data_IF_000706715272
#
_entry.id   IF_000706715272
#
_cell.length_a   1.000
_cell.length_b   1.000
_cell.length_c   1.000
_cell.angle_alpha   90.00
_cell.angle_beta   90.00
_cell.angle_gamma   90.00
#
_symmetry.space_group_name_H-M   'P 1'
#
loop_
_entity.id
_entity.type
_entity.pdbx_description
1 polymer ?
#
# COMPACT_ATOMS: atom_id res chain seq x y z
N UNK A 1 -23.96 19.68 -6.47
CA UNK A 1 -22.90 19.67 -5.17
C UNK A 1 -22.58 21.24 -5.15
N UNK A 2 -22.99 22.24 -4.17
CA UNK A 2 -22.70 23.40 -3.98
C UNK A 2 -20.75 23.56 -3.95
N UNK A 3 -20.56 24.96 -4.55
CA UNK A 3 -18.85 25.03 -4.74
C UNK A 3 -18.60 25.64 -3.35
N UNK A 4 -18.01 25.69 -1.91
CA UNK A 4 -17.69 26.34 -1.13
C UNK A 4 -16.33 26.80 -0.71
N UNK A 5 -15.51 27.69 -1.12
CA UNK A 5 -14.64 28.13 -1.21
C UNK A 5 -14.10 28.72 0.39
N UNK A 6 -12.92 28.24 0.52
CA UNK A 6 -12.11 29.10 1.82
C UNK A 6 -11.40 30.76 1.10
N UNK A 7 -12.14 31.57 2.28
CA UNK A 7 -11.97 33.05 1.70
C UNK A 7 -10.33 33.57 1.75
N UNK A 8 -9.86 33.30 2.80
CA UNK A 8 -8.70 33.87 2.73
C UNK A 8 -7.16 32.53 3.31
N UNK A 9 -6.24 33.03 2.99
CA UNK A 9 -5.02 32.43 3.33
C UNK A 9 -4.92 32.21 5.03
N UNK A 10 -5.61 32.28 5.46
CA UNK A 10 -5.48 32.18 7.13
C UNK A 10 -6.30 31.24 7.59
N UNK A 11 -5.34 30.66 8.64
CA UNK A 11 -5.19 29.28 9.46
C UNK A 11 -6.53 29.06 10.60
N UNK A 12 -7.90 28.69 10.55
CA UNK A 12 -8.95 28.25 11.39
C UNK A 12 -9.40 27.00 11.46
N UNK A 13 -10.15 26.89 11.89
CA UNK A 13 -11.09 25.66 12.34
C UNK A 13 -12.09 25.89 10.92
N UNK A 14 -12.63 24.50 10.70
CA UNK A 14 -13.50 24.69 9.55
C UNK A 14 -14.56 24.82 9.80
N UNK A 15 -15.27 24.44 10.54
CA UNK A 15 -16.18 25.06 11.43
C UNK A 15 -16.64 26.46 11.55
N UNK A 16 -15.76 26.87 11.35
CA UNK A 16 -15.54 29.17 11.22
C UNK A 16 -16.18 29.26 10.08
N UNK A 17 -17.54 29.49 10.13
CA UNK A 17 -18.72 29.99 8.97
C UNK A 17 -18.28 31.10 8.18
N UNK A 18 -18.15 31.85 8.96
CA UNK A 18 -17.41 33.02 8.14
C UNK A 18 -16.08 32.98 7.68
N UNK A 19 -15.53 31.83 7.27
CA UNK A 19 -14.44 31.89 6.75
C UNK A 19 -14.44 31.23 4.74
N UNK A 20 -16.07 30.82 5.05
CA UNK A 20 -16.52 30.45 4.02
C UNK A 20 -17.17 31.26 2.94
N UNK A 21 -17.45 31.14 1.61
CA UNK A 21 -17.91 32.03 0.57
C UNK A 21 -19.55 32.47 0.51
N UNK A 22 -19.88 31.40 1.69
CA UNK A 22 -21.16 31.24 1.43
C UNK A 22 -21.55 31.67 2.69
N UNK A 23 -20.74 31.85 3.68
CA UNK A 23 -20.86 32.70 5.09
C UNK A 23 -21.42 31.57 6.17
N UNK A 24 -21.37 29.81 5.20
CA UNK A 24 -21.89 28.57 6.18
C UNK A 24 -20.94 27.76 5.73
N UNK A 25 -20.99 26.52 6.72
CA UNK A 25 -19.71 25.69 6.83
C UNK A 25 -20.51 24.62 5.80
N UNK A 26 -19.51 23.63 4.76
CA UNK A 26 -19.76 23.06 3.82
C UNK A 26 -20.79 21.56 4.53
N UNK A 27 -21.29 21.13 4.20
CA UNK A 27 -22.17 19.80 4.54
C UNK A 27 -21.93 18.39 3.53
N UNK A 28 -22.49 17.84 3.44
CA UNK A 28 -22.46 16.53 3.25
C UNK A 28 -22.77 16.45 1.35
N UNK A 29 -23.65 17.40 1.29
CA UNK A 29 -23.70 18.05 -0.60
C UNK A 29 -22.91 19.08 -0.93
N UNK A 30 -22.16 19.37 -0.06
CA UNK A 30 -21.42 20.64 -0.80
C UNK A 30 -19.91 20.08 -1.26
N UNK A 31 -19.74 20.58 -2.02
CA UNK A 31 -18.01 20.90 -2.26
C UNK A 31 -17.46 22.00 -1.67
N UNK A 32 -16.08 21.10 -0.62
CA UNK A 32 -15.04 22.39 0.45
C UNK A 32 -14.10 22.82 -0.21
N UNK A 33 -13.83 23.54 -0.19
CA UNK A 33 -12.91 24.14 -1.09
C UNK A 33 -11.52 25.19 -1.03
N UNK A 34 -10.60 24.51 -0.41
CA UNK A 34 -9.84 25.21 0.46
C UNK A 34 -8.50 25.80 -0.91
N UNK A 35 -9.13 26.90 -1.29
CA UNK A 35 -8.19 27.64 -2.41
C UNK A 35 -8.18 28.77 -2.43
N UNK A 36 -7.79 29.56 -0.88
CA UNK A 36 -7.83 30.60 -0.90
C UNK A 36 -6.73 31.69 -1.33
N UNK A 37 -6.35 32.52 -2.39
CA UNK A 37 -5.79 33.34 -2.99
C UNK A 37 -4.42 33.87 -2.16
N UNK A 38 -3.44 33.48 -2.94
CA UNK A 38 -2.03 33.96 -1.88
C UNK A 38 -0.80 32.96 -1.91
N UNK A 39 0.18 33.40 -2.04
CA UNK A 39 1.23 32.46 -1.96
C UNK A 39 1.52 31.97 -0.26
N UNK A 40 1.00 32.43 0.70
CA UNK A 40 0.69 31.49 1.94
C UNK A 40 0.30 30.77 2.64
N UNK A 41 1.15 29.53 2.90
CA UNK A 41 0.68 28.66 3.31
C UNK A 41 -0.76 28.82 4.63
N UNK A 42 -1.71 28.29 4.59
CA UNK A 42 -2.59 27.89 5.52
C UNK A 42 -3.10 26.75 6.10
N UNK A 43 -3.67 26.50 7.08
CA UNK A 43 -4.21 25.60 7.58
C UNK A 43 -5.22 25.71 8.19
N UNK A 44 -6.80 24.88 7.76
CA UNK A 44 -7.71 24.37 7.91
C UNK A 44 -7.83 23.44 8.92
N UNK A 45 -8.10 23.34 10.11
CA UNK A 45 -8.43 22.50 10.81
C UNK A 45 -9.71 21.98 11.45
N UNK A 46 -9.47 20.39 11.25
CA UNK A 46 -10.93 19.89 11.50
C UNK A 46 -10.55 18.83 13.09
N UNK A 47 -11.25 19.42 13.74
CA UNK A 47 -11.16 19.32 15.23
C UNK A 47 -12.06 18.42 15.94
N UNK A 48 -13.68 18.55 15.04
CA UNK A 48 -14.25 17.54 15.08
C UNK A 48 -14.82 16.65 14.09
N UNK A 49 -15.47 15.58 13.86
CA UNK A 49 -15.95 14.95 12.54
C UNK A 49 -16.83 16.55 11.85
N UNK A 50 -16.73 15.64 10.47
CA UNK A 50 -16.93 16.57 9.36
C UNK A 50 -17.19 15.90 7.98
N UNK A 51 -18.39 16.40 7.61
CA UNK A 51 -18.67 15.16 6.30
C UNK A 51 -19.51 16.51 5.14
N UNK A 52 -18.36 15.79 4.08
CA UNK A 52 -18.89 16.74 2.84
C UNK A 52 -18.66 16.13 1.40
N UNK A 53 -19.41 16.29 0.45
CA UNK A 53 -19.18 15.48 -0.63
C UNK A 53 -17.62 15.47 -1.39
N UNK A 54 -17.34 16.82 -1.42
CA UNK A 54 -15.59 16.90 -1.52
C UNK A 54 -15.28 17.73 -1.30
N UNK A 55 -13.61 17.45 -0.60
CA UNK A 55 -12.37 17.76 -0.16
C UNK A 55 -11.58 18.27 -1.52
N UNK A 56 -11.27 19.78 -1.72
CA UNK A 56 -10.59 20.21 -2.56
C UNK A 56 -9.29 21.04 -1.77
N UNK A 57 -7.90 20.86 -2.39
CA UNK A 57 -7.34 21.65 -2.01
C UNK A 57 -5.90 22.28 -2.90
N UNK A 58 -5.74 23.80 -2.72
CA UNK A 58 -5.03 24.49 -3.50
C UNK A 58 -3.17 24.09 -2.66
N UNK A 59 -2.15 24.13 -3.75
CA UNK A 59 -0.93 23.98 -3.06
C UNK A 59 -0.17 24.58 -1.98
N UNK A 60 -1.10 25.71 -1.66
CA UNK A 60 -0.51 26.56 -0.26
C UNK A 60 -1.50 25.68 0.72
N UNK A 61 -2.05 25.56 0.62
CA UNK A 61 -3.47 24.81 1.61
C UNK A 61 -2.70 22.89 2.75
N UNK A 62 -3.14 23.42 3.89
CA UNK A 62 -3.33 22.41 4.30
C UNK A 62 -5.07 21.87 5.29
N UNK A 63 -5.31 20.45 4.73
CA UNK A 63 -6.23 19.92 5.79
C UNK A 63 -5.90 19.65 6.90
N UNK A 64 -6.07 19.70 8.19
CA UNK A 64 -5.93 19.00 9.31
C UNK A 64 -6.74 18.44 10.10
N UNK A 65 -6.88 16.92 10.28
CA UNK A 65 -8.00 16.36 10.39
C UNK A 65 -7.32 16.14 12.03
N UNK A 66 -7.52 17.21 13.02
CA UNK A 66 -7.17 16.63 14.49
C UNK A 66 -8.13 16.19 15.50
N UNK A 67 -9.61 15.57 14.85
CA UNK A 67 -10.24 14.84 15.54
C UNK A 67 -11.69 14.39 15.13
N UNK A 68 -12.00 13.01 15.73
CA UNK A 68 -12.88 12.40 14.77
C UNK A 68 -13.03 11.87 13.71
N UNK A 69 -13.89 11.84 12.53
CA UNK A 69 -13.23 11.17 11.16
C UNK A 69 -13.95 12.36 10.29
N UNK A 70 -13.26 12.76 9.25
CA UNK A 70 -13.34 13.52 7.81
C UNK A 70 -13.37 13.08 7.31
N UNK A 71 -15.06 13.00 6.78
CA UNK A 71 -15.70 12.08 5.63
C UNK A 71 -15.63 12.85 4.22
N UNK A 72 -15.39 12.38 2.91
CA UNK A 72 -15.63 13.13 1.55
C UNK A 72 -16.08 12.09 0.61
N UNK A 73 -17.23 12.02 0.54
CA UNK A 73 -18.00 10.94 0.10
C UNK A 73 -17.48 10.43 -1.51
N UNK A 74 -17.13 11.68 -2.46
CA UNK A 74 -16.95 12.06 -3.43
C UNK A 74 -14.93 12.20 -4.35
N UNK A 75 -14.64 12.16 -2.80
CA UNK A 75 -13.24 12.03 -2.55
C UNK A 75 -12.97 13.94 -3.21
N UNK A 76 -12.17 14.13 -4.06
CA UNK A 76 -12.13 15.60 -4.58
C UNK A 76 -12.66 15.81 -5.73
N UNK A 77 -14.00 15.29 -6.00
CA UNK A 77 -14.57 16.00 -7.11
C UNK A 77 -14.37 16.04 -8.22
N UNK A 78 -14.49 16.99 -8.50
CA UNK A 78 -14.10 18.10 -10.30
C UNK A 78 -12.53 18.48 -9.55
N UNK A 79 -12.04 18.59 -8.72
CA UNK A 79 -11.32 19.38 -7.94
C UNK A 79 -9.63 18.24 -7.80
N UNK A 80 -8.96 18.39 -7.57
CA UNK A 80 -7.75 17.69 -6.77
C UNK A 80 -7.22 17.80 -5.44
N UNK A 81 -6.38 17.17 -4.72
CA UNK A 81 -5.72 17.49 -3.75
C UNK A 81 -4.00 18.15 -3.92
N UNK A 82 -3.91 19.23 -4.29
CA UNK A 82 -2.43 19.68 -4.53
C UNK A 82 -1.91 20.14 -3.22
N UNK A 83 -2.59 19.99 -2.24
CA UNK A 83 -1.96 20.85 -1.13
C UNK A 83 -1.22 19.45 -0.05
N UNK A 84 -1.96 19.58 1.22
CA UNK A 84 -1.68 18.36 2.01
C UNK A 84 -2.91 18.10 2.59
N UNK A 85 -3.71 16.94 3.04
CA UNK A 85 -4.19 16.45 3.58
C UNK A 85 -3.82 15.78 4.91
N UNK A 86 -3.64 16.11 5.92
CA UNK A 86 -3.24 15.58 7.15
C UNK A 86 -4.49 14.61 7.98
N UNK A 87 -3.84 13.55 8.06
CA UNK A 87 -4.70 12.73 9.02
C UNK A 87 -4.33 12.15 10.31
N UNK A 88 -4.50 13.53 11.39
CA UNK A 88 -3.50 12.83 13.00
C UNK A 88 -3.77 11.93 13.64
N UNK A 89 -2.85 11.55 14.33
CA UNK A 89 -3.41 10.35 15.00
C UNK A 89 -4.51 10.30 16.19
N UNK A 90 -5.06 9.49 15.52
CA UNK A 90 -6.41 8.79 16.70
C UNK A 90 -7.34 9.39 15.62
N UNK A 91 -7.13 9.73 14.36
CA UNK A 91 -8.59 10.08 13.45
C UNK A 91 -8.50 9.35 11.86
N UNK A 92 -9.63 9.36 11.20
CA UNK A 92 -10.23 9.13 10.13
C UNK A 92 -10.06 10.06 9.03
N UNK A 93 -9.69 9.44 7.86
CA UNK A 93 -10.19 10.48 7.10
C UNK A 93 -10.98 9.42 6.01
N UNK A 94 -12.12 9.50 5.94
CA UNK A 94 -13.18 8.69 5.13
C UNK A 94 -13.32 9.06 4.01
N UNK A 95 -12.80 8.29 3.02
CA UNK A 95 -13.27 8.85 1.16
C UNK A 95 -14.04 7.49 0.31
N UNK A 96 -14.68 8.27 -0.46
CA UNK A 96 -14.84 7.81 -1.90
C UNK A 96 -14.39 8.17 -3.55
N UNK A 97 -14.78 7.04 -4.10
CA UNK A 97 -15.03 8.24 -5.58
C UNK A 97 -13.28 8.05 -6.24
N UNK A 98 -13.34 9.46 -7.00
CA UNK A 98 -11.98 10.00 -7.83
C UNK A 98 -11.13 11.16 -6.56
N UNK A 99 -10.05 10.45 -6.04
CA UNK A 99 -9.46 11.36 -5.34
C UNK A 99 -7.77 11.73 -6.05
N UNK A 100 -7.85 12.79 -6.62
CA UNK A 100 -7.28 12.97 -7.58
C UNK A 100 -6.08 13.89 -6.81
N UNK A 101 -4.77 13.51 -6.19
CA UNK A 101 -4.07 13.52 -5.77
C UNK A 101 -2.46 14.08 -6.10
N UNK A 102 -2.30 15.44 -6.37
CA UNK A 102 -1.13 15.52 -7.04
C UNK A 102 -0.39 16.31 -5.72
N UNK A 103 -0.67 16.63 -4.50
CA UNK A 103 0.36 16.52 -3.54
C UNK A 103 0.06 15.36 -2.34
N UNK A 104 -0.12 15.97 -1.24
CA UNK A 104 0.14 14.76 -0.27
C UNK A 104 -1.05 14.24 0.53
N UNK A 105 -1.43 12.87 0.96
CA UNK A 105 -1.88 12.84 2.24
C UNK A 105 -1.52 12.03 3.24
N UNK A 106 -0.99 12.40 4.52
CA UNK A 106 -0.63 12.11 5.49
C UNK A 106 -0.95 11.52 6.79
N UNK A 107 -0.75 10.26 6.73
CA UNK A 107 -0.89 9.35 8.01
C UNK A 107 -0.28 9.30 8.82
N UNK A 108 -0.45 10.32 9.78
CA UNK A 108 0.54 10.55 11.30
C UNK A 108 -0.01 9.70 12.57
N UNK A 109 -0.20 8.99 12.25
CA UNK A 109 -0.05 7.92 13.58
C UNK A 109 0.97 7.91 14.56
N UNK A 110 0.97 8.44 15.66
CA UNK A 110 1.85 8.86 16.69
C UNK A 110 1.63 7.55 17.85
N UNK A 111 1.12 6.52 17.55
CA UNK A 111 0.71 5.26 18.06
C UNK A 111 -0.67 4.64 18.62
N UNK A 112 -1.36 5.54 18.05
CA UNK A 112 -2.89 5.43 17.51
C UNK A 112 -3.23 5.02 16.33
N UNK A 113 -4.54 4.49 16.38
CA UNK A 113 -4.82 3.85 14.77
C UNK A 113 -5.42 5.19 14.27
N UNK A 114 -4.93 5.59 12.89
CA UNK A 114 -4.93 6.73 12.25
C UNK A 114 -4.98 6.21 11.20
N UNK A 115 -6.32 6.45 10.23
CA UNK A 115 -6.89 5.43 9.07
C UNK A 115 -7.36 6.69 7.69
N UNK A 116 -6.73 5.90 6.36
CA UNK A 116 -7.41 6.11 5.24
C UNK A 116 -8.70 5.52 4.89
N UNK A 117 -9.70 5.64 5.89
CA UNK A 117 -10.65 4.33 5.46
C UNK A 117 -11.75 4.40 3.75
N UNK A 118 -12.01 3.31 3.00
CA UNK A 118 -12.60 3.55 1.65
C UNK A 118 -14.31 3.25 2.16
N UNK A 119 -14.80 4.22 2.33
CA UNK A 119 -16.35 4.09 2.64
C UNK A 119 -16.73 3.34 1.30
N UNK A 120 -16.49 3.40 0.48
CA UNK A 120 -16.60 3.63 -1.36
C UNK A 120 -15.33 3.04 -2.24
N UNK A 121 -15.57 2.12 -3.69
CA UNK A 121 -13.94 2.42 -4.43
C UNK A 121 -13.94 3.62 -4.59
N UNK A 122 -12.10 3.94 -4.27
CA UNK A 122 -11.54 4.73 -4.56
C UNK A 122 -10.44 4.64 -5.57
N UNK A 123 -10.26 5.68 -6.16
CA UNK A 123 -9.35 5.83 -7.12
C UNK A 123 -8.41 6.83 -6.57
N UNK A 124 -6.98 6.78 -7.17
CA UNK A 124 -5.72 7.44 -6.51
C UNK A 124 -5.02 7.91 -7.46
N UNK A 125 -5.31 8.99 -8.13
CA UNK A 125 -4.42 9.47 -9.23
C UNK A 125 -3.67 11.03 -8.84
N UNK A 126 -2.94 11.14 -10.13
CA UNK A 126 -2.06 12.69 -9.87
C UNK A 126 -0.85 12.49 -9.55
N UNK A 127 -0.17 11.59 -9.16
CA UNK A 127 1.04 11.30 -9.07
C UNK A 127 1.77 11.53 -8.04
N UNK A 128 0.89 11.96 -6.98
CA UNK A 128 1.31 12.74 -5.80
C UNK A 128 1.27 11.47 -4.55
N UNK A 129 1.74 11.78 -3.29
CA UNK A 129 1.80 10.74 -2.55
C UNK A 129 0.70 10.44 -1.60
N UNK A 130 0.41 9.15 -0.97
CA UNK A 130 -0.35 8.64 0.23
C UNK A 130 1.10 8.26 1.06
N UNK A 131 1.39 8.94 2.42
CA UNK A 131 2.48 9.05 3.40
C UNK A 131 1.77 8.33 4.72
N UNK A 132 2.97 6.82 4.97
CA UNK A 132 2.04 6.71 6.54
C UNK A 132 3.55 6.85 7.00
N UNK A 133 3.12 7.51 8.39
CA UNK A 133 4.69 7.69 9.35
C UNK A 133 4.67 6.51 9.79
N UNK A 134 6.17 6.32 10.24
CA UNK A 134 6.74 5.13 10.42
C UNK A 134 6.12 4.17 11.90
N UNK A 135 5.02 4.12 11.78
CA UNK A 135 4.13 3.02 12.40
C UNK A 135 3.52 2.13 12.24
N UNK A 136 3.12 1.27 12.80
CA UNK A 136 2.24 0.08 12.67
C UNK A 136 0.50 0.14 12.31
N UNK A 137 0.34 1.30 13.57
CA UNK A 137 -1.09 2.25 13.98
C UNK A 137 -1.30 2.56 12.84
N UNK A 138 -0.83 2.74 11.29
CA UNK A 138 -1.14 3.41 10.11
C UNK A 138 -2.36 2.40 8.98
N UNK A 139 -3.63 3.18 9.39
CA UNK A 139 -4.24 1.92 8.57
C UNK A 139 -4.84 2.41 7.21
N UNK A 140 -4.87 1.96 6.04
CA UNK A 140 -5.30 1.94 4.78
C UNK A 140 -6.43 0.64 4.33
N UNK A 141 -7.66 0.93 4.90
CA UNK A 141 -8.63 -0.31 4.37
C UNK A 141 -10.00 -0.06 4.32
N UNK A 142 -10.91 -0.73 2.95
CA UNK A 142 -11.92 -0.42 2.79
C UNK A 142 -13.56 -0.70 3.47
N UNK A 143 -14.25 -0.12 3.29
CA UNK A 143 -15.90 -1.09 3.91
C UNK A 143 -16.11 -2.73 4.08
N UNK A 144 -15.38 -3.27 2.80
CA UNK A 144 -15.52 -4.67 2.42
C UNK A 144 -14.26 -5.04 1.88
N UNK A 145 -14.81 -6.12 1.83
CA UNK A 145 -13.86 -7.47 0.85
C UNK A 145 -13.90 -6.61 -0.92
N UNK A 146 -14.99 -6.51 -1.26
CA UNK A 146 -14.86 -6.17 -2.63
C UNK A 146 -14.59 -4.44 -2.82
N UNK A 147 -14.28 -3.82 -1.70
CA UNK A 147 -14.21 -2.54 -1.82
C UNK A 147 -12.96 -2.52 -2.84
N UNK A 148 -12.82 -1.82 -3.58
CA UNK A 148 -11.54 -1.39 -4.58
C UNK A 148 -10.88 -0.28 -3.62
N UNK A 149 -9.53 -0.26 -3.67
CA UNK A 149 -8.43 0.88 -4.07
C UNK A 149 -7.76 1.03 -5.09
N UNK A 150 -7.98 1.80 -6.47
CA UNK A 150 -7.23 1.96 -7.28
C UNK A 150 -5.90 2.84 -7.33
N UNK A 151 -4.94 2.81 -7.23
CA UNK A 151 -3.57 3.39 -7.59
C UNK A 151 -3.03 3.69 -9.03
N UNK A 152 -3.31 4.19 -9.17
CA UNK A 152 -3.20 4.85 -10.63
C UNK A 152 -1.76 5.42 -11.28
N UNK A 153 -1.15 6.06 -10.41
CA UNK A 153 -0.02 6.88 -10.52
C UNK A 153 0.69 7.46 -8.98
N UNK A 154 -0.10 7.25 -8.20
CA UNK A 154 0.77 7.90 -6.33
C UNK A 154 1.20 7.00 -6.22
N UNK A 155 2.36 7.18 -5.11
CA UNK A 155 3.27 6.27 -3.80
C UNK A 155 2.48 6.08 -2.97
N UNK A 156 2.15 5.06 -2.97
CA UNK A 156 2.03 4.78 -0.98
C UNK A 156 2.99 4.70 0.00
N UNK A 157 3.31 5.13 0.76
CA UNK A 157 4.82 4.70 1.34
C UNK A 157 4.86 4.87 2.69
N UNK A 158 5.50 4.22 3.42
CA UNK A 158 5.40 3.92 5.19
C UNK A 158 5.97 2.76 5.57
N UNK A 159 5.37 2.39 6.61
CA UNK A 159 4.42 1.59 7.43
C UNK A 159 3.49 2.05 8.05
N UNK A 160 2.64 0.58 8.18
CA UNK A 160 1.25 0.10 8.54
C UNK A 160 0.83 -0.69 7.97
N UNK A 161 -0.40 -1.20 7.93
CA UNK A 161 -1.51 -2.01 7.50
C UNK A 161 -2.08 -1.56 6.35
N UNK A 162 -1.92 -2.34 4.91
CA UNK A 162 -2.44 -2.14 3.79
C UNK A 162 -3.44 -3.23 3.35
N UNK A 163 -4.75 -2.99 3.59
CA UNK A 163 -5.91 -3.88 3.13
C UNK A 163 -6.78 -4.37 4.42
N UNK A 164 -5.80 -4.13 5.79
CA UNK A 164 -6.28 -4.86 6.94
C UNK A 164 -7.15 -6.34 7.09
N UNK A 165 -6.81 -7.07 5.99
CA UNK A 165 -7.73 -8.62 6.34
C UNK A 165 -8.77 -8.52 5.10
N UNK A 166 -8.97 -7.04 4.42
CA UNK A 166 -10.04 -7.21 3.72
C UNK A 166 -9.48 -6.03 2.39
N UNK A 167 -10.75 -5.59 1.51
CA UNK A 167 -10.36 -4.58 0.55
C UNK A 167 -9.87 -5.65 -0.66
N UNK A 168 -10.03 -5.01 -1.71
CA UNK A 168 -9.46 -5.27 -3.26
C UNK A 168 -8.32 -3.98 -3.71
N UNK A 169 -6.92 -4.22 -3.34
CA UNK A 169 -5.98 -3.27 -4.14
C UNK A 169 -5.50 -3.58 -5.75
N UNK A 170 -5.88 -2.78 -6.36
CA UNK A 170 -5.30 -2.42 -7.94
C UNK A 170 -4.20 -1.46 -8.47
N UNK A 171 -3.27 -2.07 -7.95
CA UNK A 171 -1.67 -1.07 -8.87
C UNK A 171 -1.61 -0.91 -9.50
N UNK A 172 -1.98 0.28 -10.30
CA UNK A 172 -1.35 -0.08 -12.39
C UNK A 172 -0.31 0.17 -12.49
N UNK A 173 0.55 0.16 -13.78
CA UNK A 173 1.58 0.44 -14.14
C UNK A 173 2.53 1.73 -13.78
N UNK A 174 1.78 2.74 -13.16
CA UNK A 174 2.79 3.63 -12.71
C UNK A 174 2.53 3.64 -11.24
N UNK A 175 1.41 3.25 -10.67
CA UNK A 175 1.23 2.97 -8.95
C UNK A 175 2.34 2.15 -8.67
N UNK A 176 2.83 3.24 -7.08
CA UNK A 176 4.07 2.31 -6.10
C UNK A 176 3.61 2.32 -4.87
N UNK A 177 3.68 1.28 -4.51
CA UNK A 177 3.55 0.91 -2.73
C UNK A 177 5.10 0.40 -2.02
N UNK A 178 5.58 1.40 -1.34
CA UNK A 178 6.80 1.11 -1.02
C UNK A 178 6.95 1.25 0.42
N UNK A 179 7.32 0.21 1.22
CA UNK A 179 7.65 0.13 2.50
C UNK A 179 9.25 0.87 2.86
N UNK A 180 9.12 2.26 2.93
CA UNK A 180 10.08 3.14 3.61
C UNK A 180 10.57 3.01 4.91
N UNK A 181 9.71 2.49 5.93
CA UNK A 181 9.51 2.86 7.29
C UNK A 181 10.60 1.99 8.20
N UNK A 182 11.74 2.01 9.38
CA UNK A 182 11.88 1.11 9.79
C UNK A 182 11.24 0.25 10.66
N UNK A 183 9.79 0.29 10.72
CA UNK A 183 8.27 -0.96 10.39
C UNK A 183 8.15 -1.09 9.60
N UNK A 184 7.42 -2.04 9.66
CA UNK A 184 6.74 -3.20 8.36
C UNK A 184 5.88 -2.26 7.80
N UNK A 185 5.77 -2.43 6.58
CA UNK A 185 4.30 -2.21 5.69
C UNK A 185 3.64 -3.72 5.28
N UNK A 186 2.53 -3.49 5.94
CA UNK A 186 1.98 -4.66 6.05
C UNK A 186 0.75 -5.13 4.77
N UNK A 187 0.89 -5.56 3.19
CA UNK A 187 -0.28 -6.08 2.57
C UNK A 187 -0.64 -7.24 3.31
N UNK A 188 -2.18 -6.86 3.04
CA UNK A 188 -3.26 -7.94 3.87
C UNK A 188 -4.38 -7.34 3.59
N UNK A 189 -4.80 -8.36 2.16
CA UNK A 189 -6.27 -7.70 1.73
C UNK A 189 -6.97 -8.76 1.59
N UNK A 190 -6.75 -9.88 2.10
CA UNK A 190 -7.21 -11.38 2.87
C UNK A 190 -7.23 -12.50 1.85
N UNK A 191 -8.99 -12.67 1.59
CA UNK A 191 -8.72 -13.77 0.13
C UNK A 191 -9.00 -13.14 -1.18
N UNK A 192 -8.77 -11.49 -1.16
CA UNK A 192 -8.69 -10.67 -2.26
C UNK A 192 -7.46 -10.79 -3.03
N UNK A 193 -7.72 -11.00 -4.73
CA UNK A 193 -6.68 -10.61 -5.44
C UNK A 193 -6.50 -9.53 -5.85
N UNK A 194 -4.80 -9.25 -5.18
CA UNK A 194 -4.07 -7.62 -5.37
C UNK A 194 -3.34 -7.89 -7.09
N UNK A 195 -4.12 -7.06 -7.86
CA UNK A 195 -3.26 -6.84 -8.58
C UNK A 195 -2.31 -5.98 -8.90
N UNK A 196 -1.12 -6.21 -9.44
CA UNK A 196 -0.40 -5.22 -9.55
C UNK A 196 0.65 -5.18 -10.53
N UNK A 197 0.11 -4.11 -11.72
CA UNK A 197 1.06 -3.42 -13.24
C UNK A 197 2.11 -2.77 -12.82
N UNK A 198 2.25 -2.11 -11.83
CA UNK A 198 3.81 -1.51 -10.91
C UNK A 198 4.35 -1.74 -10.60
N UNK A 199 4.74 -1.53 -9.24
CA UNK A 199 6.07 -1.67 -8.35
C UNK A 199 5.37 -1.89 -6.79
N UNK A 200 5.40 -2.69 -6.13
CA UNK A 200 5.43 -3.15 -4.66
C UNK A 200 7.33 -3.27 -4.58
N UNK A 201 7.33 -2.21 -3.66
CA UNK A 201 8.75 -2.51 -3.31
C UNK A 201 9.42 -1.70 -1.69
N UNK A 202 10.14 -2.85 -1.17
CA UNK A 202 10.82 -2.50 0.45
C UNK A 202 11.69 -1.59 -0.17
N UNK A 203 12.09 -0.40 0.71
CA UNK A 203 13.18 0.50 0.61
C UNK A 203 14.04 0.90 1.76
N UNK A 204 12.91 0.51 3.22
CA UNK A 204 13.17 0.66 4.51
C UNK A 204 13.80 -0.68 4.69
N UNK A 205 14.46 -0.54 6.35
CA UNK A 205 15.08 -1.90 7.15
C UNK A 205 13.66 -2.88 7.46
N UNK A 206 12.35 -1.87 7.94
CA UNK A 206 11.36 -2.72 8.23
C UNK A 206 10.71 -3.82 7.19
N UNK A 207 11.04 -2.89 5.98
CA UNK A 207 10.67 -4.49 4.61
C UNK A 207 9.00 -4.24 4.49
N UNK A 208 8.44 -5.30 3.72
CA UNK A 208 7.18 -5.37 3.07
C UNK A 208 7.34 -6.54 3.74
N UNK A 209 5.17 -6.65 3.97
CA UNK A 209 4.89 -8.50 4.04
C UNK A 209 3.92 -8.39 3.39
N UNK A 210 4.20 -9.21 2.38
CA UNK A 210 2.66 -9.52 2.03
C UNK A 210 2.70 -10.96 2.59
N UNK A 211 1.24 -10.87 3.52
CA UNK A 211 0.30 -11.54 4.42
C UNK A 211 -0.69 -11.77 4.16
N UNK A 212 -1.01 -13.58 4.08
CA UNK A 212 -2.00 -14.36 3.21
C UNK A 212 -2.65 -13.78 1.97
N UNK A 213 -2.17 -13.05 1.08
CA UNK A 213 -2.64 -12.26 -0.32
C UNK A 213 -2.10 -13.04 -1.18
N UNK A 214 -3.22 -13.04 -2.25
CA UNK A 214 -3.23 -13.48 -3.75
C UNK A 214 -2.28 -12.35 -4.03
N UNK A 215 -1.17 -11.96 -4.75
CA UNK A 215 -1.06 -11.04 -6.13
C UNK A 215 -1.14 -11.48 -7.06
N UNK A 216 -1.41 -10.79 -8.27
CA UNK A 216 -1.08 -11.40 -9.38
C UNK A 216 -0.52 -9.96 -10.10
N UNK A 217 0.83 -10.62 -10.61
CA UNK A 217 1.54 -9.61 -11.25
C UNK A 217 1.63 -9.82 -12.71
N UNK A 218 0.62 -10.40 -13.39
CA UNK A 218 0.88 -11.05 -14.49
C UNK A 218 0.67 -9.59 -15.60
N UNK A 219 -0.20 -8.87 -15.38
CA UNK A 219 0.25 -7.86 -16.14
C UNK A 219 1.61 -6.57 -16.11
N UNK A 220 2.56 -7.20 -15.88
CA UNK A 220 3.96 -6.52 -15.82
C UNK A 220 4.62 -6.34 -14.81
N UNK A 221 3.61 -6.30 -13.20
CA UNK A 221 4.07 -6.15 -12.42
C UNK A 221 5.01 -6.52 -11.44
N UNK A 222 5.92 -5.87 -10.49
CA UNK A 222 7.55 -5.79 -9.92
C UNK A 222 7.03 -6.13 -8.73
N UNK A 223 8.25 -6.78 -7.82
CA UNK A 223 8.36 -7.11 -6.41
C UNK A 223 9.87 -6.89 -6.21
N UNK A 224 9.90 -5.61 -5.52
CA UNK A 224 11.54 -5.37 -5.13
C UNK A 224 12.20 -5.25 -4.06
N UNK A 225 12.75 -5.96 -3.37
CA UNK A 225 13.77 -5.52 -2.12
C UNK A 225 15.10 -5.13 -2.35
N UNK A 226 14.73 -3.83 -2.33
CA UNK A 226 16.34 -2.81 -2.36
C UNK A 226 17.36 -3.29 -1.30
N UNK A 227 18.03 -2.53 -1.52
CA UNK A 227 19.63 -2.80 -0.83
C UNK A 227 19.18 -2.79 0.71
N UNK A 228 19.92 -3.21 1.31
CA UNK A 228 19.48 -3.62 3.07
C UNK A 228 18.18 -3.66 3.53
N UNK A 229 16.83 -3.86 2.72
CA UNK A 229 15.63 -4.01 2.74
C UNK A 229 15.57 -5.75 2.51
N UNK A 230 14.39 -5.95 2.64
CA UNK A 230 13.42 -7.58 3.32
C UNK A 230 11.78 -7.55 2.52
N UNK A 231 11.70 -7.94 1.55
CA UNK A 231 10.02 -8.36 1.27
C UNK A 231 9.78 -9.91 1.91
N UNK A 232 8.83 -9.71 2.91
CA UNK A 232 8.55 -10.85 3.31
C UNK A 232 7.47 -11.74 2.72
N UNK A 233 7.53 -12.84 2.33
CA UNK A 233 6.16 -13.67 1.89
C UNK A 233 5.41 -14.76 3.12
N UNK A 234 4.38 -14.05 3.66
CA UNK A 234 3.51 -14.54 4.84
C UNK A 234 2.37 -16.06 4.26
N UNK A 235 2.71 -16.85 3.48
CA UNK A 235 1.40 -17.22 2.82
C UNK A 235 0.74 -16.38 1.36
N UNK A 236 1.96 -15.97 1.02
CA UNK A 236 1.32 -15.20 -0.40
C UNK A 236 1.12 -15.66 -1.46
N UNK A 237 0.72 -15.73 -2.21
CA UNK A 237 0.58 -16.48 -3.32
C UNK A 237 0.79 -15.61 -4.55
N UNK A 238 1.81 -15.73 -5.15
CA UNK A 238 2.30 -14.82 -6.45
C UNK A 238 2.31 -15.28 -8.02
N UNK A 239 1.58 -14.97 -8.32
CA UNK A 239 1.20 -15.03 -9.93
C UNK A 239 2.00 -14.37 -11.14
N UNK A 240 2.70 -14.89 -11.63
CA UNK A 240 4.01 -14.51 -12.93
C UNK A 240 4.68 -13.25 -11.98
N UNK A 241 5.11 -12.20 -12.91
CA UNK A 241 4.98 -11.01 -12.60
C UNK A 241 6.91 -11.32 -12.45
N UNK A 242 8.12 -10.21 -11.91
CA UNK A 242 9.25 -9.75 -11.81
C UNK A 242 9.47 -10.15 -10.12
N UNK A 243 10.34 -11.06 -9.66
CA UNK A 243 10.86 -10.72 -8.36
C UNK A 243 12.25 -10.21 -8.83
N UNK A 244 12.47 -9.37 -8.22
CA UNK A 244 13.77 -8.92 -7.84
C UNK A 244 14.36 -8.39 -6.96
N UNK A 245 15.74 -8.31 -6.58
CA UNK A 245 16.33 -7.61 -5.33
C UNK A 245 17.63 -6.82 -6.17
N UNK A 246 18.32 -5.63 -5.20
CA UNK A 246 19.11 -4.96 -5.28
C UNK A 246 20.21 -5.02 -4.49
N UNK A 247 21.83 -5.06 -4.30
CA UNK A 247 22.12 -5.00 -3.23
C UNK A 247 22.11 -6.56 -2.26
N UNK A 248 22.16 -5.66 -1.08
CA UNK A 248 22.11 -7.10 0.06
C UNK A 248 20.38 -7.50 0.54
N UNK A 249 19.87 -6.89 -0.75
CA UNK A 249 17.96 -6.74 -0.54
C UNK A 249 17.89 -8.53 -1.15
N UNK A 250 16.49 -8.67 -0.38
CA UNK A 250 16.27 -10.30 0.36
C UNK A 250 14.59 -10.04 -0.27
N UNK A 251 14.16 -11.04 -1.23
CA UNK A 251 12.38 -11.39 -0.92
C UNK A 251 13.14 -13.09 -0.69
N UNK A 252 12.11 -13.04 0.93
CA UNK A 252 11.92 -14.48 1.60
C UNK A 252 10.75 -14.60 2.06
N UNK A 253 10.49 -16.31 2.37
CA UNK A 253 9.29 -16.90 3.09
C UNK A 253 9.41 -16.17 4.50
N UNK A 254 8.37 -15.47 5.32
CA UNK A 254 8.74 -15.80 6.78
C UNK A 254 9.15 -16.78 7.45
N UNK A 255 9.34 -16.08 8.51
CA UNK A 255 9.54 -17.18 9.83
C UNK A 255 8.65 -18.16 9.95
N UNK A 256 8.49 -19.42 9.91
CA UNK A 256 7.60 -20.26 9.74
C UNK A 256 6.47 -20.52 9.17
N UNK A 257 6.60 -19.99 7.86
CA UNK A 257 5.85 -20.00 6.75
C UNK A 257 5.63 -21.56 5.64
N UNK A 258 4.34 -21.60 5.73
CA UNK A 258 3.88 -23.23 5.45
C UNK A 258 2.97 -22.81 3.89
N UNK A 259 2.71 -21.81 3.83
CA UNK A 259 1.55 -21.29 2.23
C UNK A 259 2.26 -20.40 1.34
N UNK A 260 3.15 -20.22 1.38
CA UNK A 260 3.73 -19.32 0.30
C UNK A 260 3.56 -20.15 -1.27
N UNK A 261 3.19 -19.49 -1.93
CA UNK A 261 3.59 -20.08 -3.95
C UNK A 261 3.84 -18.78 -4.40
N UNK A 262 4.91 -19.58 -5.35
CA UNK A 262 5.39 -18.85 -6.83
C UNK A 262 4.60 -19.76 -8.00
N UNK A 263 3.79 -18.54 -8.65
CA UNK A 263 2.71 -19.57 -9.19
C UNK A 263 3.42 -18.96 -10.86
N UNK A 264 4.09 -19.59 -11.49
CA UNK A 264 4.06 -19.77 -13.23
C UNK A 264 3.39 -20.20 -13.58
N UNK A 265 2.14 -20.68 -13.28
CA UNK A 265 1.19 -21.38 -14.61
C UNK A 265 0.33 -20.99 -15.61
N UNK A 266 0.02 -19.68 -15.00
CA UNK A 266 -0.59 -18.56 -16.21
C UNK A 266 0.24 -18.37 -16.86
N UNK A 267 1.29 -17.31 -16.40
CA UNK A 267 1.86 -16.59 -16.72
C UNK A 267 3.04 -16.89 -15.76
N UNK A 268 4.65 -16.69 -16.91
CA UNK A 268 6.08 -17.22 -16.04
C UNK A 268 6.42 -15.87 -14.99
N UNK A 269 7.04 -16.46 -13.76
CA UNK A 269 7.51 -16.32 -12.71
C UNK A 269 9.06 -15.52 -13.15
N UNK A 270 9.73 -14.57 -13.06
CA UNK A 270 11.14 -14.43 -13.37
C UNK A 270 11.07 -13.85 -12.02
N UNK A 271 12.42 -14.73 -11.30
CA UNK A 271 12.81 -14.52 -10.59
C UNK A 271 14.74 -13.85 -10.81
N UNK A 272 14.99 -12.70 -10.77
CA UNK A 272 16.26 -12.42 -10.58
C UNK A 272 16.90 -11.52 -9.52
N UNK A 273 16.15 -11.96 -8.54
CA UNK A 273 16.90 -11.21 -7.40
C UNK A 273 17.77 -12.59 -6.31
N UNK A 274 17.58 -12.68 -4.84
CA UNK A 274 17.91 -13.33 -3.95
C UNK A 274 16.48 -13.87 -3.46
N UNK A 275 15.95 -14.85 -3.81
CA UNK A 275 14.44 -15.30 -3.05
C UNK A 275 15.27 -16.64 -2.26
N UNK A 276 14.90 -16.38 -0.58
CA UNK A 276 15.46 -17.26 0.19
C UNK A 276 14.01 -18.50 0.92
N UNK A 277 14.43 -19.41 0.92
CA UNK A 277 13.42 -20.05 2.23
C UNK A 277 14.15 -20.23 3.61
N UNK A 278 13.42 -19.18 4.26
CA UNK A 278 14.17 -19.37 5.48
C UNK A 278 13.88 -20.68 6.55
N UNK A 279 15.12 -20.93 7.30
CA UNK A 279 14.96 -21.97 8.38
C UNK A 279 13.60 -21.77 8.71
N UNK A 280 13.02 -23.37 8.74
CA UNK A 280 11.94 -23.93 9.43
C UNK A 280 10.68 -23.06 8.49
N UNK A 281 10.57 -23.17 7.36
CA UNK A 281 9.43 -22.36 6.30
C UNK A 281 9.85 -23.22 5.09
N UNK A 282 8.93 -23.55 4.25
CA UNK A 282 8.46 -23.53 2.87
C UNK A 282 7.45 -22.52 2.34
N UNK A 283 8.36 -23.04 0.72
CA UNK A 283 7.66 -21.93 -0.52
C UNK A 283 7.48 -22.92 -1.59
N UNK A 284 6.34 -23.35 -2.37
CA UNK A 284 5.91 -23.70 -3.10
C UNK A 284 6.22 -23.38 -4.39
N UNK A 285 6.59 -23.81 -5.12
CA UNK A 285 6.68 -23.36 -6.41
C UNK A 285 6.15 -24.30 -7.24
N UNK A 286 5.60 -23.44 -8.58
CA UNK A 286 4.73 -23.82 -9.89
C UNK A 286 4.44 -23.11 -11.17
N UNK A 287 4.91 -24.14 -12.33
CA UNK A 287 4.60 -23.74 -13.36
C UNK A 287 6.11 -23.09 -14.10
N UNK A 288 6.06 -22.40 -14.81
CA UNK A 288 7.43 -21.88 -15.59
C UNK A 288 7.88 -21.03 -14.43
N UNK A 289 9.00 -21.34 -13.70
CA UNK A 289 10.26 -19.89 -12.87
C UNK A 289 11.32 -20.16 -13.90
N UNK A 290 11.20 -18.47 -14.26
CA UNK A 290 12.71 -18.44 -15.22
C UNK A 290 14.09 -17.29 -13.79
N UNK A 291 14.36 -18.35 -13.69
CA UNK A 291 15.73 -17.82 -12.26
C UNK A 291 16.75 -17.59 -13.05
N UNK A 292 16.83 -16.40 -13.17
CA UNK A 292 18.53 -15.80 -13.79
C UNK A 292 19.06 -15.45 -12.25
N UNK A 293 18.73 -15.13 -11.14
CA UNK A 293 18.63 -15.32 -9.44
C UNK A 293 19.30 -16.21 -8.95
N UNK A 294 18.99 -16.55 -7.52
CA UNK A 294 19.20 -17.48 -6.26
C UNK A 294 18.22 -17.37 -5.53
N UNK A 295 17.81 -18.78 -5.84
CA UNK A 295 16.55 -19.37 -4.63
C UNK A 295 17.96 -20.26 -3.81
N UNK A 296 17.70 -19.53 -2.28
CA UNK A 296 18.37 -20.18 -1.37
C UNK A 296 17.26 -20.99 -0.44
N UNK A 297 17.93 -22.38 0.08
CA UNK A 297 17.45 -22.50 0.90
C UNK A 297 18.34 -22.91 2.25
N UNK A 298 17.85 -22.11 3.73
CA UNK A 298 18.57 -21.72 4.52
C UNK A 298 18.43 -22.57 5.75
N UNK A 299 18.24 -23.76 5.98
CA UNK A 299 17.84 -24.37 7.12
C UNK A 299 19.17 -24.13 8.28
N UNK A 300 18.51 -24.35 8.98
CA UNK A 300 19.82 -24.02 10.25
C UNK A 300 19.87 -25.11 11.47
N UNK A 301 18.80 -26.19 10.59
CA UNK A 301 18.58 -27.55 11.57
C UNK A 301 17.25 -27.65 11.92
N UNK A 302 16.29 -27.10 11.23
CA UNK A 302 14.60 -27.26 11.00
C UNK A 302 14.46 -27.59 9.13
N UNK A 303 13.16 -28.64 9.49
CA UNK A 303 13.12 -28.43 7.94
C UNK A 303 12.63 -27.19 7.34
N UNK A 304 13.06 -27.36 5.92
CA UNK A 304 12.75 -25.99 5.18
C UNK A 304 12.87 -26.76 3.83
N UNK A 305 11.95 -26.59 3.53
CA UNK A 305 10.96 -27.42 2.33
C UNK A 305 11.30 -26.05 0.90
N UNK A 306 11.50 -26.89 -0.49
CA UNK A 306 11.15 -26.36 -1.45
C UNK A 306 9.97 -27.32 -2.12
N UNK A 307 8.95 -27.15 -2.33
CA UNK A 307 7.99 -27.45 -2.76
C UNK A 307 7.58 -27.54 -4.60
N UNK A 308 7.76 -28.80 -4.89
CA UNK A 308 7.41 -29.04 -6.03
C UNK A 308 5.61 -29.21 -6.47
N UNK A 309 4.81 -28.37 -6.55
CA UNK A 309 3.05 -27.89 -6.64
C UNK A 309 2.98 -28.70 -7.78
N UNK A 310 1.35 -29.00 -7.39
CA UNK A 310 0.65 -30.14 -8.55
C UNK A 310 0.75 -29.73 -9.63
N UNK A 311 0.97 -28.92 -10.02
CA UNK A 311 1.10 -28.09 -11.72
C UNK A 311 2.52 -28.54 -12.48
N UNK A 312 3.41 -29.17 -11.70
CA UNK A 312 4.91 -29.24 -11.79
C UNK A 312 5.36 -27.93 -12.11
N UNK A 313 6.87 -27.87 -11.48
CA UNK A 313 7.49 -26.80 -11.76
C UNK A 313 8.80 -26.64 -12.85
N UNK A 314 9.22 -25.84 -13.56
CA UNK A 314 10.03 -26.06 -14.02
C UNK A 314 11.03 -24.36 -13.94
N UNK A 315 11.93 -25.14 -13.46
CA UNK A 315 13.35 -24.09 -13.34
C UNK A 315 13.81 -24.02 -14.00
N UNK A 316 14.21 -22.79 -14.87
CA UNK A 316 15.21 -22.28 -15.84
C UNK A 316 16.50 -21.18 -15.73
N UNK A 317 17.47 -21.66 -15.32
CA UNK A 317 18.52 -20.61 -15.07
C UNK A 317 19.03 -20.37 -13.98
N UNK A 318 19.97 -19.69 -13.98
CA UNK A 318 20.57 -19.41 -12.29
C UNK A 318 20.69 -20.59 -11.33
N UNK A 319 20.74 -20.52 -9.97
CA UNK A 319 20.82 -21.43 -9.06
C UNK A 319 19.85 -21.63 -8.29
N UNK A 320 19.65 -22.78 -7.69
CA UNK A 320 19.11 -23.55 -6.55
C UNK A 320 20.07 -24.06 -5.61
N UNK A 321 20.38 -23.21 -4.23
CA UNK A 321 21.07 -23.48 -3.04
C UNK A 321 20.77 -23.49 -1.91
N UNK A 322 21.47 -25.28 -1.89
CA UNK A 322 20.96 -25.55 -0.14
C UNK A 322 21.94 -25.41 0.82
N UNK A 323 21.63 -24.74 1.87
CA UNK A 323 22.56 -24.94 3.03
C UNK A 323 23.04 -26.12 3.82
N UNK A 324 24.51 -26.34 4.06
CA UNK A 324 24.94 -27.41 5.03
C UNK A 324 24.05 -27.90 5.22
N UNK A 325 22.97 -28.55 5.26
CA UNK A 325 22.26 -28.99 6.44
C UNK A 325 21.07 -29.95 6.03
N UNK A 326 21.32 -31.19 6.39
CA UNK A 326 20.19 -32.55 6.45
C UNK A 326 19.01 -31.75 5.96
N UNK A 327 18.14 -30.30 6.94
CA UNK A 327 16.91 -30.52 7.10
C UNK A 327 16.31 -29.43 5.84
N UNK A 328 17.32 -29.21 4.62
CA UNK A 328 16.34 -28.35 3.28
C UNK A 328 16.12 -30.03 2.36
N UNK A 329 15.12 -29.91 2.63
CA UNK A 329 14.06 -30.42 1.66
C UNK A 329 13.83 -30.42 0.12
N UNK A 330 13.89 -30.73 -1.45
CA UNK A 330 13.09 -30.58 -2.15
C UNK A 330 12.04 -31.52 -2.66
N UNK A 331 10.57 -31.67 -2.49
CA UNK A 331 9.79 -32.94 -2.54
C UNK A 331 8.64 -31.73 -3.87
N UNK A 332 7.77 -33.53 -4.12
CA UNK A 332 6.67 -32.83 -4.63
C UNK A 332 5.61 -32.92 -3.29
N UNK A 333 4.40 -32.41 -4.00
CA UNK A 333 3.01 -32.17 -3.89
C UNK A 333 2.55 -33.71 -3.77
#
# INVERSE_FOLDING_TARGET
MTKIHWKTATSADFNTAVDWSTGTVPGAGDDAILDASGKTAYTVTASTSETVASIQTASTATLSITGGTFSASTGTGSGGNAGTILVGNNTIFSVGGALANSGAINLNSGGNTTELFLSANTTLSGAGHVTLSDNGQNFIFGVAAATKLTNVDNTISGAGQLGNGQMTLINQASGVVDATGANALVLNTGSQIVTNAGLFEATGAGGLTISGTTVDDSTGGSILAANGSVVNLAGAHIIGGTLKTAGTGVIQTAPNDRGSLIDGVSFAVSNTGALNVTNNAWLTLQGTINNTGVISMLSGGNDTRLIVGAKNATISGGAVVLSDNSQNLITGT
#
